data_IF_448997147696
#
_entry.id   IF_448997147696
#
_cell.length_a   1.000
_cell.length_b   1.000
_cell.length_c   1.000
_cell.angle_alpha   90.00
_cell.angle_beta   90.00
_cell.angle_gamma   90.00
#
_symmetry.space_group_name_H-M   'P 1'
#
loop_
_entity.id
_entity.type
_entity.pdbx_description
1 polymer ?
#
# COMPACT_ATOMS: atom_id res chain seq x y z
N UNK A 1 -3.04 14.56 6.25
CA UNK A 1 -3.69 13.63 4.79
C UNK A 1 -4.29 15.08 3.64
N UNK A 2 -4.04 14.50 2.52
CA UNK A 2 -4.76 15.36 1.53
C UNK A 2 -6.04 15.53 1.75
N UNK A 3 -6.95 16.84 1.68
CA UNK A 3 -8.42 17.24 1.87
C UNK A 3 -9.07 15.98 1.37
N UNK A 4 -9.01 15.93 -0.51
CA UNK A 4 -9.95 15.24 -0.64
C UNK A 4 -10.28 13.81 -0.04
N UNK A 5 -9.02 12.98 0.17
CA UNK A 5 -8.87 11.78 1.09
C UNK A 5 -9.67 12.11 2.20
N UNK A 6 -9.44 13.22 3.10
CA UNK A 6 -10.19 12.97 3.90
C UNK A 6 -11.79 13.33 4.22
N UNK A 7 -12.00 13.23 3.30
CA UNK A 7 -13.73 13.46 2.70
C UNK A 7 -14.12 12.22 2.56
N UNK A 8 -13.70 11.60 1.60
CA UNK A 8 -13.84 10.57 1.27
C UNK A 8 -13.28 9.23 1.93
N UNK A 9 -12.83 9.02 3.36
CA UNK A 9 -12.31 8.44 4.19
C UNK A 9 -13.67 7.66 4.95
N UNK A 10 -14.27 8.50 5.38
CA UNK A 10 -15.85 8.24 6.47
C UNK A 10 -17.01 7.55 5.22
N UNK A 11 -16.74 7.33 4.38
CA UNK A 11 -17.62 6.81 3.07
C UNK A 11 -16.80 5.34 2.94
N UNK A 12 -15.97 4.91 3.46
CA UNK A 12 -15.47 3.60 2.93
C UNK A 12 -16.23 2.50 3.94
N UNK A 13 -16.52 2.97 4.98
CA UNK A 13 -17.07 2.13 6.32
C UNK A 13 -19.31 2.54 5.95
N UNK A 14 -18.97 2.96 5.36
CA UNK A 14 -20.59 3.34 5.48
C UNK A 14 -21.43 2.30 3.87
N UNK A 15 -22.34 1.72 4.53
CA UNK A 15 -22.67 0.94 3.39
C UNK A 15 -24.08 1.17 3.09
N UNK A 16 -24.38 2.63 3.27
CA UNK A 16 -25.21 3.17 2.72
C UNK A 16 -24.68 4.14 1.55
N UNK A 17 -23.45 4.31 1.43
CA UNK A 17 -23.05 5.65 0.82
C UNK A 17 -23.36 5.44 -0.44
N UNK A 18 -23.71 6.61 -1.21
CA UNK A 18 -24.39 6.94 -2.11
C UNK A 18 -23.40 7.70 -3.38
N UNK A 19 -23.60 7.28 -4.83
CA UNK A 19 -22.71 7.10 -5.88
C UNK A 19 -22.52 9.19 -5.53
N UNK A 20 -23.73 10.08 -5.58
CA UNK A 20 -23.81 11.27 -5.59
C UNK A 20 -22.62 12.60 -4.74
N UNK A 21 -22.70 11.53 -3.37
CA UNK A 21 -21.74 12.04 -2.37
C UNK A 21 -20.30 11.60 -3.07
N UNK A 22 -19.68 10.58 -3.85
CA UNK A 22 -18.72 10.11 -4.07
C UNK A 22 -18.42 11.36 -5.37
N UNK A 23 -19.32 11.02 -6.10
CA UNK A 23 -19.04 12.39 -7.22
C UNK A 23 -19.32 13.23 -7.03
N UNK A 24 -19.92 14.06 -6.01
CA UNK A 24 -19.85 15.43 -5.35
C UNK A 24 -18.33 15.65 -4.73
N UNK A 25 -17.76 14.87 -4.16
CA UNK A 25 -16.58 14.91 -3.52
C UNK A 25 -15.44 15.50 -4.62
N UNK A 26 -15.16 14.67 -5.89
CA UNK A 26 -14.47 14.28 -6.75
C UNK A 26 -14.50 15.05 -7.71
N UNK A 27 -15.56 15.69 -8.54
CA UNK A 27 -16.05 16.36 -9.19
C UNK A 27 -15.81 17.90 -9.53
N UNK A 28 -15.50 18.72 -7.71
CA UNK A 28 -14.72 20.07 -7.53
C UNK A 28 -13.46 19.61 -7.52
N UNK A 29 -12.70 18.73 -7.74
CA UNK A 29 -11.51 19.00 -8.04
C UNK A 29 -10.88 18.31 -9.62
N UNK A 30 -10.90 19.49 -10.17
CA UNK A 30 -10.80 19.01 -11.95
C UNK A 30 -9.21 18.26 -12.15
N UNK A 31 -8.26 18.02 -11.62
CA UNK A 31 -7.03 17.49 -11.46
C UNK A 31 -7.15 16.25 -11.34
N UNK A 32 -8.20 15.91 -9.83
CA UNK A 32 -8.49 14.52 -9.45
C UNK A 32 -9.05 13.74 -11.00
N UNK A 33 -10.70 14.52 -11.13
CA UNK A 33 -11.57 13.87 -12.16
C UNK A 33 -10.30 13.42 -13.53
N UNK A 34 -9.59 14.25 -14.17
CA UNK A 34 -9.19 14.03 -15.16
C UNK A 34 -7.66 12.87 -14.42
N UNK A 35 -7.04 12.70 -13.88
CA UNK A 35 -6.38 11.71 -13.47
C UNK A 35 -7.57 10.22 -13.51
N UNK A 36 -9.07 10.56 -12.93
CA UNK A 36 -9.49 8.99 -12.84
C UNK A 36 -9.56 8.69 -13.92
N UNK A 37 -9.89 9.87 -14.92
CA UNK A 37 -9.99 9.16 -16.00
C UNK A 37 -9.37 8.63 -16.74
N UNK A 38 -8.03 9.51 -16.88
CA UNK A 38 -6.56 8.70 -17.59
C UNK A 38 -6.56 7.64 -16.87
N UNK A 39 -6.79 6.85 -15.53
CA UNK A 39 -6.41 5.59 -14.70
C UNK A 39 -7.18 4.56 -15.49
N UNK A 40 -8.54 5.15 -15.70
CA UNK A 40 -9.53 4.21 -15.79
C UNK A 40 -9.21 3.77 -17.42
N UNK A 41 -9.24 4.63 -17.71
CA UNK A 41 -8.91 4.55 -19.35
C UNK A 41 -7.46 3.39 -19.87
N UNK A 42 -6.99 3.18 -18.71
CA UNK A 42 -5.37 2.34 -18.82
C UNK A 42 -5.60 1.15 -18.89
N UNK A 43 -4.31 0.60 -19.52
CA UNK A 43 -4.80 -0.68 -20.17
C UNK A 43 -4.75 -1.51 -18.80
N UNK A 44 -3.83 -1.10 -17.33
CA UNK A 44 -4.61 -1.70 -16.37
C UNK A 44 -5.49 -2.10 -15.85
N UNK A 45 -7.04 -1.37 -15.87
CA UNK A 45 -8.49 -1.74 -16.00
C UNK A 45 -9.13 -2.87 -17.20
N UNK A 46 -8.17 -2.34 -18.10
CA UNK A 46 -8.94 -3.11 -19.67
C UNK A 46 -9.84 -3.29 -20.08
N UNK A 47 -10.71 -1.58 -19.50
CA UNK A 47 -12.02 -1.67 -19.77
C UNK A 47 -12.03 -1.25 -21.25
N UNK A 48 -13.11 -2.15 -22.03
CA UNK A 48 -13.09 -2.06 -23.99
C UNK A 48 -13.56 -1.13 -24.40
N UNK A 49 -14.34 -0.35 -23.62
CA UNK A 49 -15.16 1.27 -24.12
C UNK A 49 -14.24 2.59 -23.29
N UNK A 50 -14.53 3.44 -23.65
CA UNK A 50 -13.38 4.92 -23.63
C UNK A 50 -14.46 5.51 -22.82
N UNK A 51 -14.33 5.49 -21.39
CA UNK A 51 -14.55 6.48 -20.11
C UNK A 51 -14.66 7.73 -19.98
N UNK A 52 -15.44 8.10 -19.95
CA UNK A 52 -16.14 9.98 -20.50
C UNK A 52 -16.27 10.37 -18.68
N UNK A 53 -16.45 10.03 -17.91
CA UNK A 53 -17.31 10.56 -17.05
C UNK A 53 -16.83 9.73 -15.62
N UNK A 54 -16.90 10.79 -14.11
CA UNK A 54 -16.64 9.59 -13.25
C UNK A 54 -17.85 8.69 -13.05
N UNK A 55 -18.90 9.12 -13.26
CA UNK A 55 -20.35 8.26 -12.82
C UNK A 55 -19.97 6.75 -14.17
N UNK A 56 -19.07 7.15 -15.35
CA UNK A 56 -19.56 5.76 -15.79
C UNK A 56 -18.34 5.12 -15.36
N UNK A 57 -16.80 5.29 -14.72
CA UNK A 57 -15.83 5.24 -14.48
C UNK A 57 -16.57 4.02 -13.48
N UNK A 58 -17.32 4.54 -12.10
CA UNK A 58 -17.87 3.83 -10.65
C UNK A 58 -19.07 2.67 -11.55
N UNK A 59 -19.98 3.33 -12.69
CA UNK A 59 -20.71 1.78 -13.28
C UNK A 59 -20.13 0.67 -13.80
N UNK A 60 -18.59 0.97 -14.27
CA UNK A 60 -17.79 -0.10 -14.54
C UNK A 60 -17.21 -0.63 -13.53
N UNK A 61 -16.75 0.28 -12.97
CA UNK A 61 -15.15 -0.60 -11.50
C UNK A 61 -15.98 -0.88 -10.84
N UNK A 62 -17.31 -0.33 -9.93
CA UNK A 62 -17.86 -0.39 -8.82
C UNK A 62 -17.13 1.08 -8.21
N UNK A 63 -17.68 1.50 -7.06
CA UNK A 63 -17.41 2.89 -6.30
C UNK A 63 -16.05 2.00 -5.42
N UNK A 64 -16.17 0.87 -4.72
CA UNK A 64 -14.41 0.21 -4.09
C UNK A 64 -13.20 0.57 -4.82
N UNK A 65 -13.23 0.44 -5.71
CA UNK A 65 -12.44 0.28 -7.22
C UNK A 65 -11.76 1.83 -7.10
N UNK A 66 -13.07 2.47 -7.67
CA UNK A 66 -12.88 4.10 -7.85
C UNK A 66 -12.71 4.48 -6.36
N UNK A 67 -12.89 4.54 -5.44
CA UNK A 67 -12.23 4.80 -4.09
C UNK A 67 -10.85 4.56 -3.60
N UNK A 68 -10.52 3.04 -4.56
CA UNK A 68 -9.08 2.83 -4.44
C UNK A 68 -7.80 3.84 -5.47
N UNK A 69 -8.55 4.14 -5.84
CA UNK A 69 -7.69 5.37 -7.46
C UNK A 69 -7.67 6.40 -6.75
N UNK A 70 -8.85 7.07 -6.20
CA UNK A 70 -9.14 8.23 -5.57
C UNK A 70 -7.75 8.29 -4.03
N UNK A 71 -7.86 7.52 -3.29
CA UNK A 71 -6.73 7.23 -2.82
C UNK A 71 -5.45 7.10 -2.90
N UNK A 72 -5.27 6.47 -3.76
CA UNK A 72 -3.82 6.46 -4.87
C UNK A 72 -3.48 7.42 -5.39
N UNK A 73 -4.33 8.00 -6.27
CA UNK A 73 -4.10 9.80 -6.24
C UNK A 73 -3.87 10.94 -5.48
N UNK A 74 -4.64 10.81 -4.26
CA UNK A 74 -4.35 11.75 -3.27
C UNK A 74 -3.15 11.32 -2.36
N UNK A 75 -2.64 9.94 -2.34
CA UNK A 75 -1.22 9.93 -1.65
C UNK A 75 0.13 10.28 -2.25
N UNK A 76 0.03 9.54 -3.53
CA UNK A 76 0.80 10.40 -4.82
C UNK A 76 2.07 11.71 -4.27
N UNK A 77 1.46 12.25 -4.22
CA UNK A 77 1.90 14.08 -3.86
C UNK A 77 2.75 13.95 -2.94
N UNK A 78 2.33 13.29 -1.77
CA UNK A 78 3.14 13.13 -0.54
C UNK A 78 4.35 12.01 -0.55
N UNK A 79 3.79 10.91 -1.53
CA UNK A 79 4.68 9.70 -1.25
C UNK A 79 5.82 9.40 -2.42
N UNK A 80 5.90 10.17 -3.18
CA UNK A 80 6.43 10.86 -4.21
C UNK A 80 7.51 11.48 -3.69
N UNK A 81 7.98 12.15 -2.13
CA UNK A 81 9.01 12.86 -2.36
C UNK A 81 10.03 11.55 -1.85
N UNK A 82 11.14 12.48 -2.19
CA UNK A 82 12.40 11.73 -1.13
C UNK A 82 12.62 11.54 0.18
N UNK A 83 13.10 10.57 0.55
CA UNK A 83 13.50 9.79 2.17
C UNK A 83 14.75 9.82 2.59
N UNK A 84 15.76 10.61 2.91
CA UNK A 84 16.65 10.46 2.92
C UNK A 84 17.52 9.94 3.69
N UNK A 85 16.61 9.02 4.76
CA UNK A 85 16.83 8.53 5.79
C UNK A 85 16.67 6.85 5.66
N UNK A 86 16.18 6.51 4.77
CA UNK A 86 15.83 5.36 4.27
C UNK A 86 16.36 5.24 3.07
N UNK A 87 17.39 5.85 2.09
CA UNK A 87 18.18 6.18 1.00
C UNK A 87 17.28 5.97 -0.36
N UNK A 88 15.59 6.09 -0.19
CA UNK A 88 14.95 6.00 -1.00
C UNK A 88 14.35 7.66 -2.15
N UNK A 89 14.67 7.78 -3.08
CA UNK A 89 15.20 8.53 -3.70
C UNK A 89 13.34 8.43 -5.02
N UNK A 90 13.49 10.06 -4.98
CA UNK A 90 12.26 10.79 -5.78
C UNK A 90 10.88 9.57 -6.45
N UNK A 91 9.95 9.12 -5.83
CA UNK A 91 8.93 8.38 -5.94
C UNK A 91 9.38 6.91 -5.61
N UNK A 92 10.71 6.24 -5.13
CA UNK A 92 10.65 5.19 -4.93
C UNK A 92 9.92 4.20 -4.14
N UNK A 93 9.23 4.88 -2.77
CA UNK A 93 8.50 4.89 -1.52
C UNK A 93 6.84 4.39 -2.44
N UNK A 94 6.56 5.46 -3.61
CA UNK A 94 5.67 5.73 -4.22
C UNK A 94 5.65 4.04 -5.16
N UNK A 95 6.56 3.81 -5.57
CA UNK A 95 6.72 2.53 -6.56
C UNK A 95 6.45 1.04 -5.83
N UNK A 96 6.92 1.68 -4.97
CA UNK A 96 7.21 0.36 -3.61
C UNK A 96 5.77 -0.27 -3.34
N UNK A 97 5.08 0.87 -2.84
CA UNK A 97 3.55 0.70 -2.60
C UNK A 97 2.38 0.69 -3.28
N UNK A 98 2.59 0.93 -4.69
CA UNK A 98 2.20 0.38 -5.98
C UNK A 98 2.35 -0.80 -6.10
N UNK A 99 3.63 -1.71 -6.28
CA UNK A 99 3.49 -2.63 -5.94
C UNK A 99 3.60 -3.64 -4.86
N UNK A 100 3.19 -3.08 -3.93
CA UNK A 100 3.03 -4.04 -2.51
C UNK A 100 1.56 -4.25 -2.80
N UNK A 101 0.62 -3.04 -3.50
CA UNK A 101 -0.78 -3.04 -3.11
C UNK A 101 -1.35 -3.71 -4.29
N UNK A 102 -0.86 -4.01 -5.35
CA UNK A 102 -1.05 -4.99 -6.58
C UNK A 102 -0.75 -6.17 -6.40
N UNK A 103 0.71 -6.24 -5.76
CA UNK A 103 0.35 -7.92 -5.16
C UNK A 103 -0.35 -8.70 -4.16
N UNK A 104 -0.72 -7.42 -3.29
CA UNK A 104 -1.76 -7.89 -2.26
C UNK A 104 -3.02 -8.24 -2.97
N UNK A 105 -3.45 -7.28 -4.04
CA UNK A 105 -4.66 -7.53 -4.73
C UNK A 105 -4.70 -8.80 -5.09
N UNK A 106 -3.42 -9.91 -5.90
CA UNK A 106 -3.05 -10.68 -6.55
C UNK A 106 -2.87 -11.75 -5.29
N UNK A 107 -2.82 -11.41 -4.22
CA UNK A 107 -2.92 -12.73 -3.03
C UNK A 107 -4.40 -12.81 -2.84
N UNK A 108 -5.01 -12.09 -2.55
CA UNK A 108 -6.68 -12.52 -2.39
C UNK A 108 -7.52 -12.29 -3.62
N UNK A 109 -6.75 -12.34 -5.06
CA UNK A 109 -7.47 -12.86 -5.58
C UNK A 109 -7.50 -14.46 -6.09
N UNK A 110 -6.23 -15.04 -5.99
CA UNK A 110 -5.73 -16.69 -5.80
C UNK A 110 -6.05 -17.28 -4.49
N UNK A 111 -6.43 -16.31 -3.20
CA UNK A 111 -7.37 -17.24 -2.02
C UNK A 111 -8.71 -16.83 -2.54
N UNK A 112 -8.98 -16.58 -3.46
CA UNK A 112 -10.62 -16.21 -4.07
C UNK A 112 -11.36 -15.79 -2.38
N UNK A 113 -10.89 -14.56 -1.66
CA UNK A 113 -11.57 -14.13 -0.92
C UNK A 113 -12.41 -12.92 -1.58
N UNK A 114 -13.74 -13.00 -1.04
CA UNK A 114 -14.54 -11.57 -1.86
C UNK A 114 -14.67 -10.59 -1.03
N UNK A 115 -14.14 -10.03 -0.01
CA UNK A 115 -13.98 -8.95 0.93
C UNK A 115 -12.98 -8.63 1.45
N UNK A 116 -12.31 -8.32 0.41
CA UNK A 116 -10.70 -8.10 0.82
C UNK A 116 -10.41 -6.48 0.19
N UNK A 117 -11.52 -5.59 0.01
CA UNK A 117 -11.46 -4.44 -0.81
C UNK A 117 -10.65 -3.80 0.31
N UNK A 118 -10.16 -3.53 1.43
CA UNK A 118 -9.54 -2.75 2.64
C UNK A 118 -7.84 -3.13 2.30
N UNK A 119 -7.87 -4.24 1.50
CA UNK A 119 -6.30 -4.71 1.06
C UNK A 119 -5.40 -3.62 0.58
N UNK A 120 -5.92 -3.46 -0.72
CA UNK A 120 -5.52 -2.40 -1.64
C UNK A 120 -4.68 -1.45 -0.89
N UNK A 121 -5.97 -0.76 0.15
CA UNK A 121 -5.30 0.34 0.45
C UNK A 121 -4.40 0.29 2.36
N UNK A 122 -4.41 -1.18 2.73
CA UNK A 122 -3.68 -1.37 3.62
C UNK A 122 -2.06 -1.55 2.59
N UNK A 123 -2.35 -2.25 2.05
CA UNK A 123 -0.87 -2.29 1.38
C UNK A 123 -0.46 -0.86 0.96
N UNK A 124 -0.91 -0.38 0.26
CA UNK A 124 -0.62 1.20 -0.54
C UNK A 124 -0.13 1.71 1.09
N UNK A 125 -0.70 2.00 2.08
CA UNK A 125 -0.24 2.87 3.32
C UNK A 125 0.82 2.13 4.35
N UNK A 126 1.26 0.91 3.76
CA UNK A 126 1.63 -0.46 5.32
C UNK A 126 2.98 0.83 5.46
N UNK A 127 3.88 1.43 4.33
CA UNK A 127 4.90 2.34 4.65
C UNK A 127 4.76 3.76 4.71
N UNK A 128 3.99 4.25 4.93
CA UNK A 128 3.81 5.68 5.36
C UNK A 128 4.11 6.76 6.27
N UNK A 129 4.66 5.10 7.34
CA UNK A 129 5.38 6.17 8.64
C UNK A 129 6.88 6.32 8.06
N UNK A 130 7.18 5.70 7.59
CA UNK A 130 8.75 6.31 6.77
C UNK A 130 8.43 7.48 6.79
N UNK A 131 8.03 8.18 5.68
CA UNK A 131 7.49 10.09 5.93
C UNK A 131 7.91 10.66 6.80
N UNK A 132 7.49 10.18 7.80
CA UNK A 132 7.33 10.93 8.94
C UNK A 132 8.90 10.63 9.69
N UNK A 133 9.11 9.37 9.97
CA UNK A 133 10.13 8.73 10.52
C UNK A 133 11.55 9.15 10.06
N UNK A 134 11.64 9.17 8.93
CA UNK A 134 12.93 9.46 7.77
C UNK A 134 13.52 10.55 8.35
N UNK A 135 13.29 11.71 8.97
CA UNK A 135 13.69 12.52 9.32
C UNK A 135 14.63 12.44 10.78
N UNK A 136 14.30 11.15 11.53
CA UNK A 136 14.88 10.62 12.61
C UNK A 136 15.98 9.59 12.55
N UNK A 137 15.56 8.46 11.11
CA UNK A 137 16.65 7.68 10.55
C UNK A 137 17.42 8.54 10.73
N UNK A 138 17.38 9.43 9.46
CA UNK A 138 18.44 10.53 8.82
C UNK A 138 19.83 10.75 10.11
N UNK A 139 19.49 10.92 11.34
CA UNK A 139 20.08 11.62 12.01
C UNK A 139 20.91 10.31 12.29
N UNK A 140 20.25 9.06 12.94
CA UNK A 140 20.67 8.00 13.87
C UNK A 140 20.82 7.00 12.44
N UNK A 141 21.16 7.22 11.57
CA UNK A 141 21.04 6.22 10.58
C UNK A 141 22.47 4.94 10.45
N UNK A 142 24.12 6.01 11.24
CA UNK A 142 25.11 5.08 11.40
C UNK A 142 25.19 3.88 12.32
N UNK A 143 23.55 4.33 13.93
CA UNK A 143 23.40 3.30 14.30
C UNK A 143 22.93 2.30 14.10
N UNK A 144 21.12 2.81 13.15
CA UNK A 144 20.86 1.89 12.42
C UNK A 144 21.51 0.73 11.57
N UNK A 145 22.33 1.23 11.11
CA UNK A 145 23.25 0.50 9.70
C UNK A 145 24.17 -0.41 10.30
N UNK A 146 24.73 0.21 11.73
CA UNK A 146 25.61 -0.38 12.34
C UNK A 146 24.73 -2.25 13.11
N UNK A 147 23.43 -1.92 13.42
CA UNK A 147 22.62 -2.95 13.71
C UNK A 147 22.51 -3.94 12.50
N UNK A 148 21.84 -3.34 11.40
CA UNK A 148 21.59 -4.08 10.28
C UNK A 148 22.84 -4.97 10.07
N UNK A 149 24.23 -3.94 9.76
CA UNK A 149 25.08 -4.85 9.86
C UNK A 149 25.17 -6.45 10.87
N UNK A 150 24.93 -6.28 11.60
CA UNK A 150 24.95 -7.44 12.62
C UNK A 150 23.36 -8.19 12.42
N UNK A 151 22.92 -8.13 11.60
CA UNK A 151 21.88 -9.01 11.14
C UNK A 151 20.45 -8.96 11.60
N UNK A 152 20.61 -7.32 11.99
CA UNK A 152 18.94 -7.18 12.72
C UNK A 152 18.27 -6.33 11.23
N UNK A 153 16.95 -7.12 11.47
CA UNK A 153 16.21 -6.43 10.07
C UNK A 153 16.05 -4.52 10.75
N UNK A 154 15.86 -3.86 9.42
CA UNK A 154 15.65 -2.23 9.60
C UNK A 154 14.69 -1.60 10.77
N UNK A 155 13.35 -2.29 10.52
CA UNK A 155 12.25 -2.13 11.53
C UNK A 155 13.09 -2.77 13.02
N UNK A 156 13.38 -3.32 13.49
CA UNK A 156 14.14 -3.62 14.76
C UNK A 156 15.10 -2.76 15.28
N UNK A 157 16.16 -2.37 14.13
CA UNK A 157 16.96 -1.35 13.83
C UNK A 157 16.21 -0.16 14.44
N UNK A 158 15.36 0.02 14.19
CA UNK A 158 14.39 1.42 14.32
C UNK A 158 13.85 1.47 15.37
N UNK A 159 13.05 0.22 16.09
CA UNK A 159 12.84 0.32 17.37
C UNK A 159 14.06 -0.05 18.65
N UNK A 160 14.93 0.02 18.45
CA UNK A 160 15.88 -0.20 19.21
C UNK A 160 16.55 1.12 19.20
N UNK A 161 16.60 1.66 18.48
CA UNK A 161 17.80 2.82 18.03
C UNK A 161 16.83 4.13 18.44
N UNK A 162 15.11 4.47 17.89
CA UNK A 162 14.52 5.56 18.05
C UNK A 162 12.95 4.94 19.11
N UNK A 163 13.00 4.07 19.71
CA UNK A 163 12.10 3.80 20.37
C UNK A 163 11.09 3.14 19.54
N UNK A 164 10.58 3.44 18.79
CA UNK A 164 9.59 3.10 17.29
C UNK A 164 9.92 2.67 16.29
N UNK A 165 9.19 1.94 15.85
CA UNK A 165 9.42 1.80 14.06
C UNK A 165 8.59 2.16 13.42
N UNK A 166 8.75 2.25 11.21
CA UNK A 166 7.94 3.10 10.42
C UNK A 166 6.24 2.52 10.56
N UNK A 167 6.13 0.84 10.75
CA UNK A 167 4.82 0.66 11.07
C UNK A 167 4.13 0.72 12.27
N UNK A 168 4.30 1.21 13.43
CA UNK A 168 3.63 1.44 14.36
C UNK A 168 3.74 3.25 14.11
N UNK A 169 4.39 3.72 13.92
CA UNK A 169 4.30 5.10 13.51
C UNK A 169 2.90 5.67 12.10
N UNK A 170 3.12 4.45 11.36
CA UNK A 170 2.36 4.55 9.99
C UNK A 170 1.37 3.98 10.82
N UNK A 171 0.79 2.92 11.76
CA UNK A 171 -0.41 2.45 12.38
C UNK A 171 -1.07 4.01 13.33
N UNK A 172 0.15 4.86 13.91
CA UNK A 172 -0.82 6.21 14.68
C UNK A 172 -1.40 7.09 13.87
N UNK A 173 -0.50 7.14 12.38
CA UNK A 173 -0.99 8.14 11.54
C UNK A 173 -1.86 7.78 10.93
N UNK A 174 -2.45 6.44 10.85
CA UNK A 174 -3.99 5.79 10.22
C UNK A 174 -5.21 5.93 11.60
N UNK A 175 -4.78 5.42 12.51
CA UNK A 175 -5.54 5.89 13.75
C UNK A 175 -5.89 7.51 14.32
N UNK A 176 -5.13 8.26 14.09
CA UNK A 176 -5.70 10.00 14.10
C UNK A 176 -6.44 10.11 12.58
N UNK A 177 -5.96 9.47 11.60
CA UNK A 177 -6.70 9.89 10.22
C UNK A 177 -8.69 8.92 10.44
N UNK A 178 -8.74 8.43 11.18
CA UNK A 178 -9.84 7.61 11.73
C UNK A 178 -9.98 6.83 10.58
N UNK A 179 -8.97 5.59 10.27
CA UNK A 179 -9.19 4.29 9.53
C UNK A 179 -9.50 3.49 10.12
N UNK A 180 -10.31 2.66 9.12
CA UNK A 180 -10.80 1.39 10.12
C UNK A 180 -9.62 0.65 10.73
N UNK A 181 -10.32 -0.55 12.03
CA UNK A 181 -8.99 -0.85 12.97
C UNK A 181 -8.32 -1.73 12.23
N UNK A 182 -8.64 -2.84 11.40
CA UNK A 182 -8.15 -3.86 10.69
C UNK A 182 -6.99 -3.33 9.74
N UNK A 183 -7.32 -2.28 8.61
CA UNK A 183 -6.33 -1.23 8.07
C UNK A 183 -5.29 -0.87 8.71
N UNK A 184 -5.53 -0.39 10.58
CA UNK A 184 -4.47 0.56 11.11
C UNK A 184 -3.74 -1.29 11.79
N UNK A 185 -4.17 -2.00 12.04
CA UNK A 185 -3.67 -3.18 12.49
C UNK A 185 -2.91 -3.57 11.26
N UNK A 186 -3.35 -3.92 10.04
CA UNK A 186 -2.63 -4.84 8.93
C UNK A 186 -1.36 -3.61 8.93
N UNK A 187 -1.35 -2.05 8.95
CA UNK A 187 -0.29 -1.44 8.77
C UNK A 187 0.71 -1.62 9.85
N UNK A 188 0.62 -1.70 11.24
CA UNK A 188 1.38 -1.92 12.74
C UNK A 188 1.87 -2.74 12.79
N UNK A 189 1.90 -4.55 11.94
CA UNK A 189 1.70 -5.69 11.61
C UNK A 189 2.53 -5.92 10.78
N UNK A 190 2.71 -5.15 9.53
CA UNK A 190 3.54 -6.01 8.32
C UNK A 190 4.36 -6.65 8.40
N UNK A 191 5.06 -6.08 9.38
CA UNK A 191 6.47 -6.70 9.93
C UNK A 191 6.68 -8.40 10.31
N UNK A 192 5.53 -8.55 11.67
CA UNK A 192 5.28 -9.43 12.56
C UNK A 192 4.35 -9.69 12.40
N UNK A 193 3.45 -10.31 11.77
CA UNK A 193 2.40 -10.42 12.07
C UNK A 193 1.95 -11.22 12.46
N UNK A 194 2.41 -12.61 12.96
CA UNK A 194 2.17 -13.75 13.65
C UNK A 194 2.24 -12.84 15.80
N UNK A 195 2.68 -11.79 15.86
CA UNK A 195 2.64 -11.19 16.77
C UNK A 195 1.76 -10.06 17.17
N UNK A 196 0.59 -10.44 16.29
CA UNK A 196 -0.72 -9.69 15.99
C UNK A 196 -1.69 -10.37 17.03
N UNK A 197 -2.11 -9.51 18.55
CA UNK A 197 -2.67 -10.32 19.23
C UNK A 197 -4.07 -10.87 19.21
N UNK A 198 -4.89 -10.22 17.86
CA UNK A 198 -5.94 -10.86 17.12
C UNK A 198 -5.54 -10.96 15.75
N UNK A 199 -5.06 -12.01 15.58
CA UNK A 199 -4.51 -12.01 14.39
C UNK A 199 -5.76 -11.86 13.14
N UNK A 200 -4.91 -10.79 12.53
CA UNK A 200 -5.25 -10.29 10.98
C UNK A 200 -5.26 -10.58 10.19
N UNK A 201 -5.73 -11.21 9.29
CA UNK A 201 -5.59 -11.71 7.76
C UNK A 201 -5.29 -10.76 6.67
N UNK A 202 -5.65 -9.69 6.65
CA UNK A 202 -5.28 -8.30 6.15
C UNK A 202 -3.41 -8.09 6.59
N UNK A 203 -2.81 -8.19 7.67
CA UNK A 203 -1.80 -7.94 8.18
C UNK A 203 -0.33 -8.92 7.24
N UNK A 204 -0.92 -10.42 7.54
CA UNK A 204 -0.62 -11.52 6.46
C UNK A 204 -0.31 -11.07 5.00
N UNK A 205 -1.44 -11.11 4.28
CA UNK A 205 -1.29 -10.72 3.24
C UNK A 205 -0.64 -9.31 3.07
N UNK A 206 -0.41 -8.52 3.55
CA UNK A 206 0.22 -7.01 3.46
C UNK A 206 1.86 -8.07 3.59
N UNK A 207 2.08 -8.52 4.29
CA UNK A 207 3.66 -8.38 4.70
C UNK A 207 4.18 -9.75 3.67
N UNK A 208 2.91 -10.86 2.97
CA UNK A 208 3.56 -11.33 2.06
C UNK A 208 3.63 -10.69 1.07
N UNK A 209 2.85 -9.81 0.33
CA UNK A 209 3.17 -8.26 -0.30
C UNK A 209 3.95 -8.32 -0.59
N UNK A 210 4.59 -7.17 0.48
CA UNK A 210 5.38 -6.68 0.65
C UNK A 210 6.91 -7.38 0.34
N UNK A 211 7.07 -8.58 1.20
CA UNK A 211 8.65 -9.28 1.13
C UNK A 211 8.25 -9.70 -0.46
N UNK A 212 7.09 -10.15 -1.20
CA UNK A 212 7.28 -9.88 -2.70
C UNK A 212 7.44 -8.63 -3.60
N UNK A 213 7.39 -7.98 -2.94
CA UNK A 213 7.37 -6.19 -3.79
C UNK A 213 9.33 -5.74 -3.41
N UNK A 214 9.57 -6.62 -2.37
CA UNK A 214 11.13 -6.55 -2.07
C UNK A 214 12.04 -7.22 -3.23
N UNK A 215 11.44 -8.42 -2.84
CA UNK A 215 12.24 -9.40 -4.23
C UNK A 215 11.94 -8.59 -5.37
N UNK A 216 10.78 -8.30 -6.07
CA UNK A 216 10.63 -7.63 -7.59
C UNK A 216 11.87 -6.46 -7.71
N UNK A 217 12.55 -6.19 -6.52
CA UNK A 217 13.43 -5.08 -6.56
C UNK A 217 12.08 -3.77 -7.05
N UNK A 218 10.97 -3.24 -6.62
CA UNK A 218 10.07 -2.13 -6.34
C UNK A 218 10.42 -1.47 -5.25
N UNK A 219 11.30 -0.06 -5.23
CA UNK A 219 11.41 0.36 -4.20
C UNK A 219 12.62 0.39 -3.32
N UNK A 220 13.88 -0.25 -3.76
CA UNK A 220 15.17 -0.65 -3.19
C UNK A 220 15.57 0.27 -2.45
N UNK A 221 15.59 0.18 -1.36
CA UNK A 221 16.66 0.45 -0.25
C UNK A 221 17.69 -0.34 -0.67
N UNK A 222 19.04 0.34 -0.92
CA UNK A 222 20.17 -0.60 -0.86
C UNK A 222 20.22 -1.14 0.44
N UNK A 223 20.38 -0.31 2.03
CA UNK A 223 20.45 -1.36 2.60
C UNK A 223 19.01 -1.67 4.08
N UNK A 224 18.42 -2.43 3.21
CA UNK A 224 17.02 -2.82 3.43
C UNK A 224 18.16 -4.55 3.50
N UNK A 225 18.25 -5.57 4.16
CA UNK A 225 18.29 -6.62 4.21
C UNK A 225 16.68 -7.68 3.41
N UNK A 226 16.69 -8.39 3.00
CA UNK A 226 15.64 -9.32 2.49
C UNK A 226 15.43 -9.62 3.93
N UNK A 227 13.97 -9.43 4.29
CA UNK A 227 13.59 -10.42 5.40
C UNK A 227 12.66 -11.67 4.49
N UNK A 228 13.65 -12.81 5.05
CA UNK A 228 13.54 -14.19 4.06
C UNK A 228 11.57 -14.25 4.00
N UNK A 229 11.55 -14.46 2.60
CA UNK A 229 10.04 -14.84 2.75
C UNK A 229 9.62 -15.89 4.17
N UNK A 230 8.82 -15.26 4.72
CA UNK A 230 8.35 -15.63 6.15
C UNK A 230 7.03 -17.12 5.43
N UNK A 231 8.19 -18.50 5.66
CA UNK A 231 7.54 -19.72 5.60
C UNK A 231 6.20 -19.94 6.13
N UNK A 232 6.66 -19.20 7.61
CA UNK A 232 5.13 -19.52 8.59
C UNK A 232 3.96 -18.57 7.39
N UNK A 233 4.04 -17.88 7.29
CA UNK A 233 2.93 -17.19 6.59
C UNK A 233 2.23 -17.88 4.78
N UNK A 234 3.34 -17.87 4.67
CA UNK A 234 3.10 -18.76 3.09
C UNK A 234 2.64 -20.23 3.00
N UNK A 235 2.90 -21.26 4.47
CA UNK A 235 2.15 -22.35 4.98
C UNK A 235 0.85 -21.68 5.41
N UNK A 236 0.71 -20.50 5.94
CA UNK A 236 -0.35 -20.27 7.14
C UNK A 236 -1.56 -20.54 5.45
N UNK A 237 -1.50 -19.38 4.64
CA UNK A 237 -2.01 -18.72 3.56
C UNK A 237 -2.23 -20.17 2.45
N UNK A 238 -1.75 -20.94 2.67
CA UNK A 238 -1.70 -22.34 1.85
C UNK A 238 -0.93 -22.34 0.27
N UNK A 239 0.21 -21.19 -0.08
CA UNK A 239 0.41 -20.97 -1.01
C UNK A 239 1.49 -22.15 -1.32
N UNK A 240 2.15 -22.12 -2.43
CA UNK A 240 3.21 -23.19 -3.11
C UNK A 240 4.07 -22.17 -3.73
N UNK A 241 5.25 -22.63 -4.29
CA UNK A 241 6.15 -21.89 -4.98
C UNK A 241 5.46 -21.64 -6.13
N UNK A 242 4.92 -22.27 -6.83
CA UNK A 242 4.58 -21.84 -8.09
C UNK A 242 3.41 -20.56 -7.99
N UNK A 243 2.67 -20.75 -6.90
CA UNK A 243 1.59 -19.70 -6.74
C UNK A 243 2.32 -18.54 -6.24
N UNK A 244 3.49 -18.59 -6.04
CA UNK A 244 3.96 -17.04 -5.97
C UNK A 244 4.83 -16.46 -7.19
N UNK A 245 4.86 -17.56 -7.96
CA UNK A 245 5.97 -17.27 -8.87
C UNK A 245 4.82 -16.53 -10.23
N UNK A 246 3.55 -17.15 -9.66
CA UNK A 246 2.45 -16.59 -10.59
C UNK A 246 2.00 -15.42 -10.36
N UNK A 247 1.53 -15.36 -8.99
CA UNK A 247 1.31 -13.60 -8.26
C UNK A 247 2.46 -12.49 -8.60
N UNK A 248 3.70 -12.52 -8.19
CA UNK A 248 4.60 -12.15 -8.79
C UNK A 248 4.65 -12.23 -10.54
N UNK A 249 4.90 -12.66 -11.14
CA UNK A 249 4.36 -11.79 -12.59
C UNK A 249 3.37 -11.09 -12.92
N UNK A 250 2.22 -11.85 -12.56
CA UNK A 250 0.94 -10.82 -12.65
C UNK A 250 1.23 -9.32 -11.74
N UNK A 251 2.11 -9.89 -10.53
CA UNK A 251 2.08 -8.05 -10.32
C UNK A 251 2.97 -7.32 -10.96
N UNK A 252 4.47 -8.03 -11.45
CA UNK A 252 5.26 -7.59 -12.26
C UNK A 252 4.21 -6.86 -13.46
N UNK A 253 3.47 -7.62 -14.30
CA UNK A 253 2.70 -7.34 -15.80
C UNK A 253 1.69 -5.78 -14.93
N UNK A 254 1.17 -5.82 -13.75
CA UNK A 254 0.09 -4.56 -13.14
C UNK A 254 1.09 -3.70 -13.46
N UNK A 255 1.99 -3.47 -12.31
CA UNK A 255 2.83 -2.14 -11.90
C UNK A 255 3.10 -2.05 -13.55
N UNK A 256 3.69 -2.62 -14.59
CA UNK A 256 4.34 -2.11 -15.88
C UNK A 256 2.83 -1.27 -16.64
N UNK A 257 1.94 -1.86 -16.72
CA UNK A 257 0.86 -1.08 -17.33
C UNK A 257 0.59 0.23 -16.49
N UNK A 258 0.16 0.31 -14.53
CA UNK A 258 -0.13 1.31 -14.22
C UNK A 258 0.92 2.47 -14.49
N UNK A 259 2.63 1.89 -14.44
CA UNK A 259 4.15 3.11 -14.62
C UNK A 259 3.31 3.84 -15.84
N UNK A 260 2.81 3.56 -17.16
CA UNK A 260 2.47 4.08 -18.10
C UNK A 260 1.65 5.16 -17.99
N UNK A 261 0.84 5.21 -17.01
CA UNK A 261 0.08 6.27 -16.73
C UNK A 261 -0.07 6.94 -15.65
N UNK A 262 1.04 6.44 -14.18
CA UNK A 262 1.30 7.39 -13.20
C UNK A 262 2.73 8.46 -13.43
#
# INVERSE_FOLDING_TARGET
MPATAAKLLPLLDDPDVSFSQIEDIIRYDPGLTANILRLTNSAYFAIPIKVHSVRQAVSLLGWKRLLHLVMTLCMSSIMKKPIPGYDLARGELWRHSIAVSIAAENIVGALSISDADEVFTAALLHDVGKLILGGFVKKDLEFIEDMVSKGFSFDVAEHIILGIDHAEVGANILKQWSFPEELTKAVGWHHSPEDCKNRCMLSDIVHLANNLGQVMGAGKSVKENYSDLSLVVIEKLGFKPDDLEQIASRTVSGVNKLAEVL
#
